data_IF_202892662558
#
_entry.id   IF_202892662558
#
_cell.length_a   1.000
_cell.length_b   1.000
_cell.length_c   1.000
_cell.angle_alpha   90.00
_cell.angle_beta   90.00
_cell.angle_gamma   90.00
#
_symmetry.space_group_name_H-M   'P 1'
#
loop_
_entity.id
_entity.type
_entity.pdbx_description
1 polymer ?
#
# COMPACT_ATOMS: atom_id res chain seq x y z
N UNK A 1 15.36 8.01 5.03
CA UNK A 1 14.34 9.27 4.55
C UNK A 1 14.29 9.38 6.15
N UNK A 2 13.63 10.22 6.80
CA UNK A 2 12.66 10.61 8.22
C UNK A 2 11.32 10.10 7.74
N UNK A 3 10.84 10.07 8.61
CA UNK A 3 9.03 9.29 8.25
C UNK A 3 8.58 10.19 7.82
N UNK A 4 8.34 11.69 8.31
CA UNK A 4 7.68 12.76 7.07
C UNK A 4 8.14 12.38 5.85
N UNK A 5 9.69 12.36 5.37
CA UNK A 5 9.74 12.39 3.98
C UNK A 5 9.27 11.52 3.22
N UNK A 6 9.37 10.07 4.14
CA UNK A 6 8.64 8.33 3.64
C UNK A 6 7.07 9.02 3.52
N UNK A 7 6.06 9.92 3.90
CA UNK A 7 4.71 9.76 3.92
C UNK A 7 4.58 10.97 2.74
N UNK A 8 5.72 11.87 2.64
CA UNK A 8 5.62 12.62 1.35
C UNK A 8 5.36 12.07 -0.17
N UNK A 9 6.41 10.86 0.17
CA UNK A 9 7.19 10.63 -1.14
C UNK A 9 5.94 10.05 -2.18
N UNK A 10 5.45 9.38 -1.69
CA UNK A 10 4.21 8.67 -2.72
C UNK A 10 5.10 8.04 -3.32
N UNK A 11 5.03 7.56 -4.39
CA UNK A 11 5.17 6.75 -5.61
C UNK A 11 6.72 6.78 -5.66
N UNK A 12 7.91 6.02 -5.34
CA UNK A 12 9.67 6.92 -5.66
C UNK A 12 9.75 6.53 -6.96
N UNK A 13 10.02 7.83 -7.24
CA UNK A 13 11.05 7.99 -8.96
C UNK A 13 11.59 6.66 -9.21
N UNK A 14 12.45 5.71 -8.76
CA UNK A 14 13.60 4.72 -8.41
C UNK A 14 12.43 3.68 -7.82
N UNK A 15 13.10 2.22 -8.36
CA UNK A 15 12.04 0.98 -8.11
C UNK A 15 12.87 0.55 -6.23
N UNK A 16 12.17 0.60 -5.07
CA UNK A 16 12.92 0.37 -3.81
C UNK A 16 13.73 -1.40 -4.33
N UNK A 17 14.77 -1.94 -3.02
CA UNK A 17 14.81 -2.75 -3.78
C UNK A 17 13.58 -3.96 -3.12
N UNK A 18 13.63 -5.09 -3.87
CA UNK A 18 12.13 -6.02 -3.87
C UNK A 18 12.22 -6.19 -2.07
N UNK A 19 11.28 -6.84 -1.14
CA UNK A 19 10.99 -7.17 -0.16
C UNK A 19 11.04 -8.86 -0.37
N UNK A 20 11.59 -9.07 0.96
CA UNK A 20 12.29 -10.38 1.57
C UNK A 20 10.33 -10.70 2.41
N UNK A 21 10.20 -11.75 1.78
CA UNK A 21 8.89 -12.42 2.28
C UNK A 21 9.52 -12.65 4.32
N UNK A 22 8.67 -12.14 4.76
CA UNK A 22 8.11 -12.46 6.12
C UNK A 22 7.81 -13.62 7.28
N UNK A 23 8.65 -14.51 7.46
CA UNK A 23 7.94 -15.98 7.97
C UNK A 23 7.70 -15.39 9.52
N UNK A 24 7.75 -14.53 9.82
CA UNK A 24 7.19 -14.30 11.67
C UNK A 24 6.19 -13.79 11.89
N UNK A 25 5.31 -12.64 10.62
CA UNK A 25 4.42 -11.98 10.38
C UNK A 25 2.92 -13.21 9.97
N UNK A 26 1.79 -13.19 10.51
CA UNK A 26 1.16 -13.80 10.05
C UNK A 26 0.43 -13.43 8.52
N UNK A 27 0.65 -13.75 7.62
CA UNK A 27 0.11 -13.50 5.88
C UNK A 27 -1.21 -13.77 5.50
N UNK A 28 -1.90 -13.56 4.64
CA UNK A 28 -3.18 -14.11 4.42
C UNK A 28 -3.26 -15.08 3.50
N UNK A 29 -4.07 -15.93 3.77
CA UNK A 29 -4.45 -17.42 2.65
C UNK A 29 -3.94 -17.10 1.27
N UNK A 30 -3.80 -17.86 0.75
CA UNK A 30 -3.75 -17.72 -0.59
C UNK A 30 -5.38 -17.97 -1.30
N UNK A 31 -5.27 -16.54 -2.33
CA UNK A 31 -6.89 -16.79 -2.89
C UNK A 31 -6.76 -17.54 -3.76
N UNK A 32 -7.85 -18.43 -4.32
CA UNK A 32 -7.87 -19.69 -5.13
C UNK A 32 -7.88 -18.42 -6.77
N UNK A 33 -6.90 -19.24 -7.13
CA UNK A 33 -7.12 -18.79 -9.50
C UNK A 33 -8.20 -18.89 -9.88
N UNK A 34 -8.90 -18.17 -10.13
CA UNK A 34 -10.05 -18.01 -10.90
C UNK A 34 -10.39 -17.64 -11.96
N UNK A 35 -8.56 -16.34 -12.01
CA UNK A 35 -9.06 -15.74 -13.36
C UNK A 35 -8.61 -16.70 -14.33
N UNK A 36 -9.38 -15.74 -15.90
CA UNK A 36 -8.83 -16.22 -17.31
C UNK A 36 -7.56 -16.11 -17.04
N UNK A 37 -6.51 -16.12 -18.41
CA UNK A 37 -5.89 -15.55 -18.73
C UNK A 37 -5.73 -14.23 -19.02
N UNK A 38 -7.36 -13.81 -20.06
CA UNK A 38 -7.09 -12.52 -20.27
C UNK A 38 -7.19 -11.45 -18.71
N UNK A 39 -7.95 -11.63 -17.72
CA UNK A 39 -8.48 -11.69 -16.27
C UNK A 39 -7.16 -11.03 -15.95
N UNK A 40 -5.99 -12.06 -16.05
CA UNK A 40 -4.88 -12.08 -15.42
C UNK A 40 -4.36 -11.18 -15.86
N UNK A 41 -4.06 -10.72 -17.60
CA UNK A 41 -3.05 -9.84 -17.96
C UNK A 41 -4.07 -8.26 -17.56
N UNK A 42 -5.50 -8.46 -17.96
CA UNK A 42 -6.03 -7.17 -16.99
C UNK A 42 -5.53 -6.50 -15.76
N UNK A 43 -4.93 -7.37 -14.84
CA UNK A 43 -5.14 -7.46 -13.29
C UNK A 43 -4.04 -6.81 -13.72
N UNK A 44 -2.89 -6.90 -13.99
CA UNK A 44 -1.30 -6.37 -14.12
C UNK A 44 -1.35 -5.81 -14.74
N UNK A 45 -1.94 -5.58 -15.89
CA UNK A 45 -2.26 -3.90 -16.76
C UNK A 45 -2.65 -2.80 -15.47
N UNK A 46 -3.77 -3.24 -14.81
CA UNK A 46 -4.72 -2.63 -13.85
C UNK A 46 -3.45 -1.71 -12.73
N UNK A 47 -3.16 -2.81 -12.24
CA UNK A 47 -1.62 -2.42 -11.61
C UNK A 47 -0.96 -1.37 -12.14
N UNK A 48 -0.11 -1.53 -13.03
CA UNK A 48 1.26 -0.54 -13.66
C UNK A 48 0.53 0.52 -13.86
N UNK A 49 -1.03 1.00 -13.64
CA UNK A 49 -1.22 2.23 -13.75
C UNK A 49 -0.53 2.92 -12.86
N UNK A 50 -0.23 2.38 -11.80
CA UNK A 50 0.43 3.18 -10.72
C UNK A 50 1.73 3.66 -10.70
N UNK A 51 2.42 3.02 -12.08
CA UNK A 51 3.76 3.54 -12.22
C UNK A 51 3.83 3.71 -13.68
N UNK A 52 5.36 4.78 -13.61
CA UNK A 52 5.86 5.13 -14.70
C UNK A 52 6.36 4.03 -15.60
N UNK A 53 6.48 4.15 -16.49
CA UNK A 53 5.92 3.18 -18.36
C UNK A 53 8.08 2.58 -18.18
N UNK A 54 8.55 3.15 -17.35
CA UNK A 54 10.18 3.03 -17.86
C UNK A 54 10.25 1.50 -16.52
N UNK A 55 9.83 1.54 -15.75
CA UNK A 55 9.24 0.45 -14.68
C UNK A 55 8.16 -0.48 -15.43
N UNK A 56 7.25 -0.70 -15.97
CA UNK A 56 6.36 -1.64 -16.56
C UNK A 56 7.45 -3.29 -16.90
N UNK A 57 8.45 -3.10 -17.17
CA UNK A 57 8.94 -4.42 -18.63
C UNK A 57 9.75 -5.13 -16.49
N UNK A 58 10.08 -4.34 -15.81
CA UNK A 58 10.57 -5.07 -14.16
C UNK A 58 8.93 -5.77 -13.11
N UNK A 59 8.29 -4.45 -13.47
CA UNK A 59 6.99 -4.92 -12.56
C UNK A 59 5.99 -5.59 -13.20
N UNK A 60 6.13 -6.02 -14.51
CA UNK A 60 4.73 -6.72 -14.66
C UNK A 60 5.37 -7.86 -14.80
N UNK A 61 6.21 -7.93 -14.68
CA UNK A 61 6.72 -9.76 -14.32
C UNK A 61 6.66 -9.86 -12.24
N UNK A 62 7.10 -9.11 -12.04
CA UNK A 62 6.38 -9.24 -10.67
C UNK A 62 5.06 -8.68 -10.09
N UNK A 63 4.51 -8.18 -10.89
CA UNK A 63 3.29 -8.20 -10.62
C UNK A 63 2.54 -9.53 -10.96
N UNK A 64 2.91 -9.89 -11.73
CA UNK A 64 2.07 -11.68 -12.61
C UNK A 64 2.52 -12.13 -11.54
N UNK A 65 4.02 -12.59 -10.93
CA UNK A 65 4.42 -13.49 -9.84
C UNK A 65 3.62 -13.39 -8.83
N UNK A 66 3.26 -11.83 -8.13
CA UNK A 66 2.47 -12.03 -7.08
C UNK A 66 0.89 -12.88 -7.35
N UNK A 67 0.53 -12.15 -8.14
CA UNK A 67 -0.60 -12.57 -8.89
C UNK A 67 -0.84 -14.53 -8.61
N UNK A 68 -0.16 -14.69 -9.44
CA UNK A 68 0.46 -16.08 -9.13
C UNK A 68 0.07 -16.64 -7.96
N UNK A 69 1.52 -16.13 -6.92
CA UNK A 69 1.77 -16.85 -5.83
C UNK A 69 0.53 -16.60 -4.14
N UNK A 70 0.42 -15.70 -4.95
CA UNK A 70 -0.98 -15.18 -3.68
C UNK A 70 -2.51 -15.18 -3.58
N UNK A 71 -2.45 -14.68 -5.66
CA UNK A 71 -4.06 -14.71 -6.12
C UNK A 71 -4.30 -13.03 -6.12
N UNK A 72 -3.31 -12.58 -5.85
CA UNK A 72 -3.51 -10.90 -5.50
C UNK A 72 -2.21 -10.01 -5.67
N UNK A 73 -2.00 -8.65 -6.53
CA UNK A 73 -0.92 -8.16 -6.19
C UNK A 73 -1.04 -6.68 -5.10
N UNK A 74 -0.31 -7.08 -4.43
CA UNK A 74 -0.41 -6.51 -3.21
C UNK A 74 0.89 -5.41 -3.56
N UNK A 75 1.49 -5.20 -4.43
CA UNK A 75 3.06 -4.33 -4.15
C UNK A 75 4.15 -4.19 -3.30
N UNK A 76 4.53 -5.91 -3.00
CA UNK A 76 5.40 -5.86 -2.00
C UNK A 76 6.51 -5.13 -1.40
N UNK A 77 7.34 -4.75 -2.75
CA UNK A 77 8.32 -3.71 -2.78
C UNK A 77 7.82 -2.57 -2.88
N UNK A 78 7.06 -1.92 -2.71
CA UNK A 78 6.74 -0.59 -1.88
C UNK A 78 6.05 -0.60 -0.28
N UNK A 79 5.90 -1.40 0.53
CA UNK A 79 5.71 -1.66 1.51
C UNK A 79 7.08 -0.54 2.33
N UNK A 80 6.51 0.23 2.74
CA UNK A 80 7.42 1.31 3.44
C UNK A 80 8.10 0.47 4.99
N UNK A 81 9.74 0.58 5.25
CA UNK A 81 10.37 0.12 6.54
C UNK A 81 10.15 0.47 7.77
N UNK A 82 9.52 1.67 7.64
CA UNK A 82 8.91 2.45 8.99
C UNK A 82 8.06 0.98 9.63
N UNK A 83 8.00 1.37 11.19
CA UNK A 83 7.21 0.78 11.99
C UNK A 83 5.81 1.56 11.98
N UNK A 84 4.56 0.85 12.03
CA UNK A 84 3.17 1.09 11.81
C UNK A 84 2.41 1.06 12.98
N UNK A 85 1.95 2.39 13.42
CA UNK A 85 1.74 2.33 14.70
C UNK A 85 1.06 3.87 14.99
N UNK A 86 0.14 4.24 15.78
CA UNK A 86 -1.11 5.49 15.69
C UNK A 86 0.03 6.45 16.26
N UNK A 87 1.18 7.49 15.59
CA UNK A 87 1.81 7.94 16.26
C UNK A 87 1.45 9.44 16.75
N UNK A 88 1.96 10.14 17.18
CA UNK A 88 1.35 11.23 17.94
C UNK A 88 0.96 12.52 16.71
N UNK A 89 0.26 13.26 16.71
CA UNK A 89 -0.59 13.75 15.61
C UNK A 89 0.21 14.73 15.04
N UNK A 90 1.31 14.99 15.36
CA UNK A 90 2.52 16.63 15.85
C UNK A 90 3.65 15.45 14.59
N UNK A 91 3.89 14.63 14.81
CA UNK A 91 4.72 13.56 13.72
C UNK A 91 4.20 13.48 12.56
N UNK A 92 3.01 13.68 11.96
CA UNK A 92 2.78 13.80 10.42
C UNK A 92 2.86 14.71 9.87
N UNK A 93 3.28 15.05 8.55
CA UNK A 93 3.70 15.91 8.12
C UNK A 93 1.91 16.55 7.52
N UNK A 94 2.10 17.88 7.00
CA UNK A 94 0.87 17.97 6.49
C UNK A 94 0.72 19.65 7.36
N UNK A 95 -0.63 20.14 6.19
CA UNK A 95 -0.93 21.38 6.22
C UNK A 95 -2.55 21.26 7.45
N UNK A 96 -3.35 20.19 7.48
CA UNK A 96 -4.43 20.10 8.01
C UNK A 96 -4.56 19.01 8.97
N UNK A 97 -4.96 19.56 10.29
CA UNK A 97 -5.11 18.65 11.27
C UNK A 97 -5.64 17.30 11.23
N UNK A 98 -7.11 17.36 10.29
CA UNK A 98 -8.20 16.23 9.96
C UNK A 98 -7.08 15.43 9.03
N UNK A 99 -6.50 16.47 8.12
CA UNK A 99 -6.07 14.82 7.48
C UNK A 99 -4.73 14.41 8.32
N UNK A 100 -3.99 14.84 8.84
CA UNK A 100 -3.17 14.06 9.81
C UNK A 100 -3.65 13.11 10.90
N UNK A 101 -5.22 13.68 11.46
CA UNK A 101 -5.78 12.34 12.14
C UNK A 101 -5.89 11.05 11.28
N UNK A 102 -6.49 11.66 10.25
CA UNK A 102 -6.76 10.08 8.98
C UNK A 102 -5.68 9.49 8.53
N UNK A 103 -4.65 9.95 8.59
CA UNK A 103 -3.27 9.44 8.70
C UNK A 103 -2.69 8.66 9.96
N UNK A 104 -3.13 9.04 10.88
CA UNK A 104 -3.16 8.31 12.79
C UNK A 104 -4.14 7.16 12.40
N UNK A 105 -5.30 7.56 11.89
CA UNK A 105 -5.79 6.53 11.82
C UNK A 105 -5.87 5.02 11.21
N UNK A 106 -5.16 5.13 9.95
CA UNK A 106 -4.44 4.89 8.92
C UNK A 106 -3.91 3.76 8.97
N UNK A 107 -2.59 4.18 10.11
CA UNK A 107 -1.60 3.27 10.46
C UNK A 107 -1.86 2.54 11.70
N UNK A 108 -2.84 3.20 12.52
CA UNK A 108 -3.72 2.25 13.51
C UNK A 108 -3.96 0.91 13.00
N UNK A 109 -4.85 0.82 11.52
CA UNK A 109 -5.51 -0.20 11.18
C UNK A 109 -4.74 -1.06 10.64
N UNK A 110 -3.65 -0.69 10.19
CA UNK A 110 -2.28 -1.50 9.71
C UNK A 110 -1.12 -1.67 10.54
N UNK A 111 -1.24 -1.60 12.01
CA UNK A 111 -0.09 -1.47 13.11
C UNK A 111 -0.41 -3.27 13.31
N UNK A 112 1.07 -3.89 13.14
CA UNK A 112 1.33 -4.97 13.67
C UNK A 112 0.66 -5.69 14.39
N UNK A 113 0.23 -4.52 15.62
CA UNK A 113 -0.50 -5.35 16.89
C UNK A 113 -1.94 -5.29 16.70
N UNK A 114 -2.33 -4.58 15.54
CA UNK A 114 -3.90 -4.44 15.52
C UNK A 114 -3.86 -5.57 14.57
N UNK A 115 -3.50 -5.43 13.21
CA UNK A 115 -4.09 -6.06 11.58
C UNK A 115 -3.81 -7.55 11.95
N UNK A 116 -4.71 -8.22 11.47
CA UNK A 116 -4.54 -9.24 11.28
C UNK A 116 -3.73 -9.57 10.15
N UNK A 117 -3.42 -9.64 8.80
CA UNK A 117 -2.37 -9.41 7.99
C UNK A 117 -1.87 -8.13 7.72
N UNK A 118 -0.87 -7.72 8.73
CA UNK A 118 -0.34 -6.27 8.50
C UNK A 118 0.31 -6.12 6.84
N UNK A 119 0.96 -6.70 6.38
CA UNK A 119 1.52 -6.98 4.99
C UNK A 119 0.69 -7.12 3.52
N UNK A 120 -0.44 -7.22 4.14
CA UNK A 120 -1.82 -7.51 3.05
C UNK A 120 -2.33 -6.32 3.62
N UNK A 121 -2.29 -5.56 3.89
CA UNK A 121 -3.23 -4.82 3.89
C UNK A 121 -4.52 -4.75 4.41
N UNK A 122 -4.39 -6.20 5.70
CA UNK A 122 -5.84 -6.36 5.67
C UNK A 122 -6.13 -6.22 7.63
N UNK A 123 -6.82 -5.83 8.07
CA UNK A 123 -7.04 -5.32 9.45
C UNK A 123 -7.95 -6.66 10.27
N UNK A 124 -9.51 -7.10 9.49
CA UNK A 124 -9.92 -8.24 10.60
C UNK A 124 -10.72 -8.50 9.25
N UNK A 125 -11.31 -10.12 9.76
CA UNK A 125 -12.35 -10.59 8.89
C UNK A 125 -11.77 -10.99 7.85
N UNK A 126 -10.28 -11.67 7.80
CA UNK A 126 -9.61 -12.36 6.85
C UNK A 126 -9.42 -11.58 5.28
N UNK A 127 -10.32 -10.70 5.13
CA UNK A 127 -10.22 -9.76 3.94
C UNK A 127 -11.01 -8.31 3.76
N UNK A 128 -11.16 -7.39 5.33
CA UNK A 128 -10.97 -6.43 5.57
C UNK A 128 -9.95 -5.87 5.36
N UNK A 129 -9.14 -5.30 3.79
CA UNK A 129 -8.68 -4.68 4.17
C UNK A 129 -8.75 -2.71 3.83
N UNK A 130 -7.91 -2.01 4.18
CA UNK A 130 -7.88 -0.84 4.19
C UNK A 130 -7.33 -0.38 2.62
N UNK A 131 -6.54 -1.11 2.23
CA UNK A 131 -6.24 -0.93 0.81
C UNK A 131 -5.56 -1.94 -0.17
N UNK A 132 -5.92 -1.73 -1.14
CA UNK A 132 -5.81 -3.25 -2.41
C UNK A 132 -4.52 -3.46 -2.64
N UNK A 133 -3.55 -2.08 -2.58
CA UNK A 133 -2.25 -2.84 -2.51
C UNK A 133 -1.70 -1.46 -1.58
N UNK A 134 -0.20 -1.68 -1.96
CA UNK A 134 0.82 -0.61 -1.37
C UNK A 134 0.80 0.64 -2.21
N UNK A 135 1.14 0.67 -3.35
CA UNK A 135 0.71 1.87 -4.01
C UNK A 135 -0.49 3.18 -3.60
N UNK A 136 -1.64 2.15 -3.17
CA UNK A 136 -2.93 3.08 -2.91
C UNK A 136 -2.20 3.97 -1.44
N UNK A 137 -1.77 2.94 -0.80
CA UNK A 137 -1.13 3.40 0.70
C UNK A 137 -0.26 4.72 0.55
N UNK A 138 0.60 4.40 -0.11
CA UNK A 138 2.01 5.66 -0.69
C UNK A 138 1.24 6.77 -1.21
N UNK A 139 0.36 6.87 -1.93
CA UNK A 139 -0.47 7.61 -2.89
C UNK A 139 -1.40 8.47 -1.65
N UNK A 140 -2.32 8.27 -0.93
CA UNK A 140 -3.28 8.48 -0.09
C UNK A 140 -2.39 8.86 1.04
N UNK A 141 -1.44 8.80 1.59
CA UNK A 141 -0.40 8.98 2.47
C UNK A 141 0.46 10.42 1.79
N UNK A 142 0.56 10.71 1.07
CA UNK A 142 1.16 11.77 0.39
C UNK A 142 0.21 12.98 -0.22
N UNK A 143 -0.86 12.76 -0.48
CA UNK A 143 -2.14 13.62 -0.68
C UNK A 143 -2.62 13.71 0.65
N UNK A 144 -2.84 13.00 1.54
CA UNK A 144 -3.08 13.85 2.95
C UNK A 144 -1.77 14.71 3.40
N UNK A 145 -0.69 14.87 3.30
CA UNK A 145 0.37 15.41 3.25
C UNK A 145 0.47 16.41 3.32
N UNK A 146 -0.21 16.49 1.74
CA UNK A 146 -0.04 18.08 0.79
C UNK A 146 -1.79 18.57 1.07
N UNK A 147 -2.76 17.96 1.30
CA UNK A 147 -4.33 19.12 0.61
C UNK A 147 -4.17 19.80 2.08
N UNK A 148 -5.30 21.04 2.08
CA UNK A 148 -5.84 21.76 2.98
C UNK A 148 -6.93 21.21 3.39
N UNK A 149 -7.87 22.19 4.21
CA UNK A 149 -8.73 21.88 4.49
C UNK A 149 -10.41 22.13 3.85
N UNK A 150 -9.91 22.54 2.38
CA UNK A 150 -10.89 22.96 1.43
C UNK A 150 -10.78 21.76 -0.12
N UNK A 151 -9.80 20.91 0.67
CA UNK A 151 -9.89 19.54 -0.52
C UNK A 151 -10.26 18.72 0.36
N UNK A 152 -10.94 17.81 -0.96
CA UNK A 152 -11.60 16.38 -0.59
C UNK A 152 -10.47 15.48 -1.52
N UNK A 153 -10.26 14.41 -0.70
CA UNK A 153 -9.79 13.05 -1.21
C UNK A 153 -10.68 12.41 -1.54
N UNK A 154 -10.77 11.49 -2.80
CA UNK A 154 -12.25 11.04 -3.10
C UNK A 154 -11.49 9.34 -3.27
N UNK A 155 -11.49 8.64 -2.40
CA UNK A 155 -10.91 7.30 -2.87
C UNK A 155 -12.04 6.13 -3.47
N UNK A 156 -11.52 5.70 -4.43
CA UNK A 156 -12.48 4.33 -5.11
C UNK A 156 -11.66 3.02 -5.63
N UNK A 157 -12.74 2.07 -5.11
CA UNK A 157 -12.06 0.44 -4.90
C UNK A 157 -12.72 -0.18 -6.23
#
# INVERSE_FOLDING_TARGET
MTFQEHIKQGIPAELPSKKNYDKAINHAPKRMDILSNEEKELAVRNALRYFDRKHHPILANEFAEELKEYGRIYMYRFRPDYKFYARPINEYPGNSVQAKAIMHMIQNNLDEAVAQHPHELITYGGNGAVFQNWAQYLLTMKYLSEMNDEQTLIMYS
#
